data_IF_274563645721
#
_entry.id   IF_274563645721
#
_cell.length_a   1.000
_cell.length_b   1.000
_cell.length_c   1.000
_cell.angle_alpha   90.00
_cell.angle_beta   90.00
_cell.angle_gamma   90.00
#
_symmetry.space_group_name_H-M   'P 1'
#
loop_
_entity.id
_entity.type
_entity.pdbx_description
1 polymer ?
#
# COMPACT_ATOMS: atom_id res chain seq x y z
N UNK A 1 15.04 -3.93 -15.22
CA UNK A 1 14.93 -3.17 -14.15
C UNK A 1 15.68 -3.06 -13.60
N UNK A 2 16.07 -1.90 -12.64
CA UNK A 2 17.11 -0.75 -11.97
C UNK A 2 17.50 -1.32 -10.88
N UNK A 3 18.74 -2.74 -10.70
CA UNK A 3 19.41 -2.96 -9.28
C UNK A 3 19.19 -2.62 -8.05
N UNK A 4 20.26 -0.72 -8.91
CA UNK A 4 20.76 -0.30 -7.73
C UNK A 4 19.40 0.51 -7.03
N UNK A 5 18.18 0.65 -7.34
CA UNK A 5 17.40 1.12 -7.35
C UNK A 5 16.96 0.60 -5.51
N UNK A 6 16.27 -0.76 -6.17
CA UNK A 6 16.28 -1.94 -4.98
C UNK A 6 16.47 -1.47 -3.96
N UNK A 7 17.86 -1.75 -4.06
CA UNK A 7 19.11 -1.30 -2.99
C UNK A 7 18.52 0.33 -1.78
N UNK A 8 18.42 1.18 -2.84
CA UNK A 8 18.13 2.25 -2.17
C UNK A 8 16.86 3.25 -1.98
N UNK A 9 16.02 2.51 -2.94
CA UNK A 9 14.61 2.93 -2.62
C UNK A 9 13.89 1.58 -2.96
N UNK A 10 13.29 0.49 -2.26
CA UNK A 10 12.53 -0.84 -3.06
C UNK A 10 11.18 -0.29 -3.65
N UNK A 11 10.64 0.76 -2.26
CA UNK A 11 9.28 1.43 -3.36
C UNK A 11 9.22 2.14 -4.70
N UNK A 12 10.49 2.53 -4.74
CA UNK A 12 10.64 3.25 -5.98
C UNK A 12 10.46 2.11 -7.24
N UNK A 13 11.49 1.20 -6.83
CA UNK A 13 11.76 0.13 -7.31
C UNK A 13 10.29 -0.30 -7.98
N UNK A 14 9.72 -0.73 -7.04
CA UNK A 14 8.31 -1.60 -6.67
C UNK A 14 6.73 -0.68 -7.93
N UNK A 15 7.09 0.87 -7.92
CA UNK A 15 6.54 1.62 -8.57
C UNK A 15 6.82 1.63 -10.03
N UNK A 16 8.28 1.43 -10.81
CA UNK A 16 8.86 1.28 -11.83
C UNK A 16 8.34 -0.06 -12.17
N UNK A 17 7.98 -1.06 -11.39
CA UNK A 17 7.68 -2.63 -11.73
C UNK A 17 6.09 -2.31 -12.74
N UNK A 18 5.48 -1.43 -11.70
CA UNK A 18 3.62 -1.31 -11.77
C UNK A 18 3.74 -0.37 -13.27
N UNK A 19 4.34 0.71 -13.40
CA UNK A 19 4.74 1.29 -14.70
C UNK A 19 5.28 0.70 -15.75
N UNK A 20 5.85 -0.32 -15.67
CA UNK A 20 6.76 -1.21 -16.72
C UNK A 20 5.40 -2.65 -17.46
N UNK A 21 4.21 -2.43 -16.69
CA UNK A 21 2.85 -3.60 -16.83
C UNK A 21 3.20 -4.34 -15.96
N UNK A 22 3.57 -4.51 -14.95
CA UNK A 22 2.97 -5.41 -13.74
C UNK A 22 2.01 -4.76 -13.11
N UNK A 23 0.78 -5.54 -13.00
CA UNK A 23 -0.35 -5.55 -12.26
C UNK A 23 -0.32 -4.77 -10.77
N UNK A 24 -1.05 -3.76 -10.87
CA UNK A 24 -1.05 -2.69 -9.39
C UNK A 24 -1.54 -3.74 -8.43
N UNK A 25 -3.03 -4.15 -8.39
CA UNK A 25 -3.67 -4.75 -7.38
C UNK A 25 -2.65 -6.44 -7.26
N UNK A 26 -2.29 -6.99 -8.20
CA UNK A 26 -1.28 -7.99 -7.84
C UNK A 26 -0.42 -7.48 -6.42
N UNK A 27 -0.17 -6.30 -7.24
CA UNK A 27 1.26 -5.82 -6.11
C UNK A 27 0.92 -5.27 -5.12
N UNK A 28 -0.29 -4.55 -4.56
CA UNK A 28 -1.24 -4.59 -3.97
C UNK A 28 -1.41 -5.66 -2.22
N UNK A 29 -1.90 -6.71 -3.50
CA UNK A 29 -2.19 -7.83 -2.72
C UNK A 29 -0.80 -8.80 -2.15
N UNK A 30 0.49 -8.45 -2.98
CA UNK A 30 1.69 -9.01 -2.31
C UNK A 30 2.04 -7.63 -1.24
N UNK A 31 1.58 -6.91 -1.37
CA UNK A 31 2.17 -6.28 0.16
C UNK A 31 1.34 -6.35 1.24
N UNK A 32 0.12 -6.44 1.14
CA UNK A 32 -1.13 -6.38 2.10
C UNK A 32 -0.76 -7.88 2.59
N UNK A 33 -0.62 -8.91 2.20
CA UNK A 33 0.15 -10.38 2.71
C UNK A 33 1.03 -10.03 3.65
N UNK A 34 2.32 -9.50 3.10
CA UNK A 34 3.57 -9.30 3.72
C UNK A 34 3.06 -8.44 5.09
N UNK A 35 2.48 -7.72 5.25
CA UNK A 35 1.96 -6.87 6.36
C UNK A 35 1.80 -7.55 7.57
N UNK A 36 2.01 -7.02 8.41
CA UNK A 36 1.62 -7.75 9.84
C UNK A 36 -0.24 -6.79 9.92
N UNK A 37 -1.37 -7.55 10.44
CA UNK A 37 -2.34 -7.57 11.06
C UNK A 37 -2.65 -5.71 11.22
N UNK A 38 -1.47 -5.26 12.09
CA UNK A 38 -1.80 -4.07 12.60
C UNK A 38 -0.97 -3.36 11.84
N UNK A 39 0.32 -3.44 11.17
CA UNK A 39 0.55 -2.67 10.06
C UNK A 39 -0.33 -2.29 9.17
N UNK A 40 -1.12 -3.56 8.45
CA UNK A 40 -2.59 -2.87 7.70
C UNK A 40 -3.00 -1.75 8.62
N UNK A 41 -3.82 -2.09 9.69
CA UNK A 41 -4.63 -1.59 10.61
C UNK A 41 -3.97 0.32 10.82
N UNK A 42 -2.77 0.44 10.88
CA UNK A 42 -2.16 1.93 10.99
C UNK A 42 -1.86 2.28 9.78
N UNK A 43 -2.12 1.62 8.85
CA UNK A 43 -2.00 2.17 6.79
C UNK A 43 -3.17 2.99 7.02
N UNK A 44 -4.36 1.96 7.12
CA UNK A 44 -5.81 2.72 6.98
C UNK A 44 -6.35 3.72 8.22
N UNK A 45 -5.63 3.64 9.77
CA UNK A 45 -5.72 4.87 10.26
C UNK A 45 -5.07 5.95 9.54
N UNK A 46 -3.69 5.85 9.51
CA UNK A 46 -2.77 7.24 9.04
C UNK A 46 -3.93 7.74 7.71
N UNK A 47 -4.20 7.54 6.96
CA UNK A 47 -4.81 7.63 6.03
C UNK A 47 -6.26 7.86 6.03
N UNK A 48 -7.02 8.08 7.09
CA UNK A 48 -7.82 8.26 7.42
C UNK A 48 -8.87 7.19 7.01
N UNK A 49 -8.96 5.83 6.05
CA UNK A 49 -9.86 4.68 5.62
C UNK A 49 -10.12 3.95 6.26
N UNK A 50 -10.01 4.19 7.87
CA UNK A 50 -10.65 2.92 8.94
C UNK A 50 -11.70 3.36 9.20
N UNK A 51 -12.96 2.19 9.44
CA UNK A 51 -14.40 2.34 9.93
C UNK A 51 -14.49 3.40 11.34
N UNK A 52 -13.36 3.35 11.89
CA UNK A 52 -13.14 4.78 13.15
C UNK A 52 -13.35 6.22 12.43
N UNK A 53 -13.61 6.71 11.11
CA UNK A 53 -13.59 7.83 10.55
C UNK A 53 -14.44 7.99 9.66
N UNK A 54 -15.09 6.64 9.04
CA UNK A 54 -16.09 6.61 8.19
C UNK A 54 -17.90 6.26 8.91
N UNK A 55 -17.66 6.15 10.10
CA UNK A 55 -18.72 5.92 11.11
C UNK A 55 -19.46 7.82 11.57
N UNK A 56 -18.41 9.01 11.61
CA UNK A 56 -18.92 10.33 11.68
C UNK A 56 -19.44 10.79 10.92
N UNK A 57 -19.35 10.68 9.39
CA UNK A 57 -19.78 10.70 7.79
C UNK A 57 -20.96 10.92 7.73
N UNK A 58 -21.83 9.54 8.68
CA UNK A 58 -23.56 9.13 8.24
C UNK A 58 -24.24 10.01 9.61
N UNK A 59 -23.90 10.79 9.78
CA UNK A 59 -25.02 11.82 10.85
C UNK A 59 -26.27 13.01 10.27
N UNK A 60 -25.81 12.82 9.11
CA UNK A 60 -26.84 14.19 8.35
C UNK A 60 -28.10 13.69 7.13
#
# INVERSE_FOLDING_TARGET
>A
MNSKLYESDPRGYTLEMVAMGMDADHMLLCALKHMSPDDVRGMLDANEMSPRFTDDDDEE
#
